data_IF_563910206066
#
_entry.id   IF_563910206066
#
_cell.length_a   1.000
_cell.length_b   1.000
_cell.length_c   1.000
_cell.angle_alpha   90.00
_cell.angle_beta   90.00
_cell.angle_gamma   90.00
#
_symmetry.space_group_name_H-M   'P 1'
#
loop_
_entity.id
_entity.type
_entity.pdbx_description
1 polymer ?
#
# COMPACT_ATOMS: atom_id res chain seq x y z
N UNK A 1 51.77 -28.91 55.21
CA UNK A 1 52.39 -28.89 53.45
C UNK A 1 51.49 -29.70 52.59
N UNK A 2 50.30 -28.83 52.61
CA UNK A 2 49.60 -29.26 51.59
C UNK A 2 47.69 -28.95 51.92
N UNK A 3 47.57 -27.49 50.62
CA UNK A 3 46.54 -26.85 51.11
C UNK A 3 45.27 -27.10 50.36
N UNK A 4 44.18 -27.17 51.60
CA UNK A 4 42.59 -26.44 51.63
C UNK A 4 41.90 -26.47 50.08
N UNK A 5 40.84 -27.49 50.56
CA UNK A 5 39.65 -26.90 50.07
C UNK A 5 38.50 -26.52 48.88
N UNK A 6 37.81 -26.97 48.56
CA UNK A 6 36.36 -26.40 47.21
C UNK A 6 35.98 -25.29 47.36
N UNK A 7 35.26 -24.85 46.30
CA UNK A 7 34.26 -24.37 46.01
C UNK A 7 33.93 -22.78 46.25
N UNK A 8 34.00 -21.86 45.18
CA UNK A 8 32.90 -21.00 44.77
C UNK A 8 33.72 -20.06 43.37
N UNK A 9 32.90 -19.92 42.38
CA UNK A 9 33.29 -19.17 41.23
C UNK A 9 33.41 -17.28 41.96
N UNK A 10 34.30 -16.39 41.16
CA UNK A 10 34.42 -15.49 40.82
C UNK A 10 35.20 -15.08 39.41
N UNK A 11 34.47 -14.48 38.38
CA UNK A 11 35.06 -13.45 37.55
C UNK A 11 33.75 -13.01 36.64
N UNK A 12 33.51 -11.95 36.90
CA UNK A 12 33.01 -11.14 36.12
C UNK A 12 34.40 -10.21 35.97
N UNK A 13 34.38 -9.00 34.73
CA UNK A 13 33.42 -8.94 33.32
C UNK A 13 34.20 -9.29 32.35
N UNK A 14 34.20 -9.97 31.28
CA UNK A 14 34.83 -9.51 29.70
C UNK A 14 34.69 -8.19 29.20
N UNK A 15 35.63 -7.33 29.08
CA UNK A 15 35.20 -6.02 28.74
C UNK A 15 34.74 -5.57 27.53
N UNK A 16 34.15 -5.12 26.93
CA UNK A 16 33.46 -4.89 25.25
C UNK A 16 34.41 -5.38 24.10
N UNK A 17 34.35 -6.75 23.56
CA UNK A 17 34.56 -6.98 22.11
C UNK A 17 33.62 -6.22 21.10
N UNK A 18 34.08 -6.21 19.76
CA UNK A 18 33.35 -4.74 19.18
C UNK A 18 32.39 -5.00 17.99
N UNK A 19 31.47 -3.98 18.42
CA UNK A 19 30.42 -3.78 17.54
C UNK A 19 30.98 -4.03 16.07
N UNK A 20 30.23 -4.96 15.20
CA UNK A 20 30.38 -4.71 13.64
C UNK A 20 31.35 -5.96 13.12
N UNK A 21 30.50 -7.17 12.58
CA UNK A 21 30.88 -7.99 11.47
C UNK A 21 29.26 -8.85 11.31
N UNK A 22 28.43 -8.29 10.25
CA UNK A 22 27.45 -8.70 9.59
C UNK A 22 27.64 -9.98 9.22
N UNK A 23 27.56 -11.38 10.15
CA UNK A 23 27.46 -12.71 9.60
C UNK A 23 27.04 -13.02 8.04
N UNK A 24 27.69 -12.92 7.16
CA UNK A 24 27.08 -13.44 5.80
C UNK A 24 26.09 -14.41 5.70
N UNK A 25 25.06 -14.34 4.95
CA UNK A 25 24.36 -15.76 5.09
C UNK A 25 25.54 -17.10 4.30
N UNK A 26 25.41 -18.60 4.49
CA UNK A 26 26.13 -18.96 4.46
C UNK A 26 25.30 -19.80 3.10
N UNK A 27 24.18 -19.71 2.99
CA UNK A 27 23.33 -20.59 1.52
C UNK A 27 22.80 -19.19 1.20
N UNK A 28 21.81 -19.26 -0.55
CA UNK A 28 21.47 -18.18 -0.90
C UNK A 28 20.26 -18.57 -0.40
N UNK A 29 19.13 -19.83 -0.59
CA UNK A 29 18.51 -20.08 -0.25
C UNK A 29 18.27 -21.65 0.64
N UNK A 30 17.09 -21.60 1.70
CA UNK A 30 16.87 -22.77 2.06
C UNK A 30 15.28 -23.35 1.46
N UNK A 31 15.41 -24.27 0.83
CA UNK A 31 13.93 -25.24 0.64
C UNK A 31 12.91 -25.60 1.57
N UNK A 32 12.07 -25.29 2.31
CA UNK A 32 11.31 -25.89 2.89
C UNK A 32 10.41 -26.51 2.09
N UNK A 33 9.94 -27.97 2.16
CA UNK A 33 8.62 -28.28 2.43
C UNK A 33 8.74 -29.77 3.00
N UNK A 34 7.14 -30.72 2.18
CA UNK A 34 6.62 -31.37 2.89
C UNK A 34 7.31 -32.69 2.45
N UNK A 35 7.67 -33.72 3.12
CA UNK A 35 8.04 -35.16 2.38
C UNK A 35 7.65 -36.04 1.35
N UNK A 36 6.13 -35.61 1.29
CA UNK A 36 5.60 -35.95 -0.42
C UNK A 36 6.03 -35.31 -1.48
N UNK A 37 6.38 -34.03 -1.04
CA UNK A 37 6.94 -33.32 -2.19
C UNK A 37 8.75 -33.14 -2.16
N UNK A 38 8.51 -34.69 -2.13
CA UNK A 38 10.79 -34.51 -2.30
C UNK A 38 11.13 -33.99 -3.74
N UNK A 39 10.21 -34.85 -4.42
CA UNK A 39 10.88 -35.19 -5.96
C UNK A 39 10.68 -33.29 -6.51
N UNK A 40 10.02 -32.58 -5.94
CA UNK A 40 9.93 -31.23 -6.64
C UNK A 40 10.99 -30.35 -5.66
N UNK A 41 10.85 -30.57 -4.21
CA UNK A 41 12.46 -29.78 -3.50
C UNK A 41 13.69 -30.50 -4.54
N UNK A 42 13.82 -31.84 -4.45
CA UNK A 42 15.36 -31.74 -5.52
C UNK A 42 15.31 -31.21 -6.35
N UNK A 43 14.41 -31.36 -7.77
CA UNK A 43 14.31 -30.49 -9.20
C UNK A 43 14.49 -28.70 -8.81
N UNK A 44 13.75 -28.10 -7.77
CA UNK A 44 14.00 -26.55 -7.40
C UNK A 44 15.41 -26.62 -7.12
N UNK A 45 16.11 -27.21 -6.37
CA UNK A 45 16.86 -27.04 -5.62
C UNK A 45 18.41 -27.17 -7.21
N UNK A 46 18.23 -28.43 -7.90
CA UNK A 46 18.76 -28.67 -8.61
C UNK A 46 18.83 -27.28 -9.71
N UNK A 47 17.68 -27.00 -9.74
CA UNK A 47 17.95 -25.77 -11.11
C UNK A 47 18.89 -24.46 -10.55
N UNK A 48 18.13 -24.29 -9.27
CA UNK A 48 19.15 -22.99 -8.91
C UNK A 48 21.04 -23.28 -8.46
N UNK A 49 21.11 -24.79 -8.15
CA UNK A 49 22.36 -24.95 -8.34
C UNK A 49 23.12 -24.86 -9.35
N UNK A 50 22.32 -24.82 -10.31
CA UNK A 50 23.05 -25.04 -12.00
C UNK A 50 23.46 -23.54 -12.27
N UNK A 51 22.38 -22.92 -11.90
CA UNK A 51 22.62 -21.33 -12.36
C UNK A 51 23.45 -20.27 -10.77
N UNK A 52 24.53 -21.73 -10.53
CA UNK A 52 25.59 -21.17 -8.92
C UNK A 52 25.26 -20.80 -7.64
N UNK A 53 23.63 -20.86 -7.50
CA UNK A 53 23.05 -20.70 -5.97
C UNK A 53 23.63 -21.44 -5.43
N UNK A 54 24.13 -21.47 -3.92
CA UNK A 54 24.24 -21.86 -2.63
C UNK A 54 22.84 -22.48 -1.93
N UNK A 55 22.44 -23.61 -2.45
CA UNK A 55 21.25 -24.11 -2.23
C UNK A 55 21.05 -25.52 -0.72
N UNK A 56 20.48 -24.97 0.45
CA UNK A 56 20.03 -25.92 1.61
C UNK A 56 18.85 -26.57 1.25
N UNK A 57 19.23 -27.92 1.22
CA UNK A 57 18.20 -28.86 0.87
C UNK A 57 18.34 -29.82 1.37
N UNK A 58 17.09 -30.44 2.77
CA UNK A 58 17.49 -31.24 4.06
C UNK A 58 17.84 -32.87 3.49
N UNK A 59 17.57 -32.73 2.18
CA UNK A 59 17.38 -34.12 1.27
C UNK A 59 19.34 -34.69 1.20
N UNK A 60 19.58 -33.43 0.41
CA UNK A 60 21.42 -33.69 -0.34
C UNK A 60 22.41 -33.43 1.11
N UNK A 61 22.02 -32.79 2.09
CA UNK A 61 22.86 -32.23 2.92
C UNK A 61 23.01 -32.47 4.41
N UNK A 62 22.02 -33.81 4.79
CA UNK A 62 21.96 -34.63 6.25
C UNK A 62 21.95 -35.69 5.89
N UNK A 63 23.05 -36.27 6.88
CA UNK A 63 23.58 -37.49 7.36
C UNK A 63 22.74 -38.19 8.08
N UNK A 64 22.57 -39.70 8.33
CA UNK A 64 21.83 -40.15 9.51
C UNK A 64 22.34 -39.68 10.75
N UNK A 65 21.05 -39.56 11.79
CA UNK A 65 21.86 -38.94 13.47
C UNK A 65 21.33 -37.60 13.49
N UNK A 66 20.86 -36.66 12.42
CA UNK A 66 20.45 -35.27 13.05
C UNK A 66 18.88 -34.85 13.75
N UNK A 67 18.63 -34.01 14.61
CA UNK A 67 17.64 -34.16 15.46
C UNK A 67 16.71 -32.93 14.31
N UNK A 68 15.33 -33.15 13.85
CA UNK A 68 14.36 -32.61 13.02
C UNK A 68 14.05 -30.95 13.36
N UNK A 69 13.52 -31.22 14.95
CA UNK A 69 13.05 -29.97 14.91
C UNK A 69 14.09 -28.77 15.23
N UNK A 70 15.16 -29.05 16.10
CA UNK A 70 16.47 -28.19 16.57
C UNK A 70 16.52 -27.13 15.35
N UNK A 71 16.66 -28.11 14.26
CA UNK A 71 17.19 -27.64 12.92
C UNK A 71 16.84 -26.08 11.85
N UNK A 72 15.39 -26.38 12.16
CA UNK A 72 14.64 -25.21 11.02
C UNK A 72 15.20 -23.76 11.24
N UNK A 73 15.21 -23.46 12.74
CA UNK A 73 15.83 -22.24 12.91
C UNK A 73 17.24 -21.73 12.26
N UNK A 74 17.70 -23.13 12.78
CA UNK A 74 19.31 -22.38 11.97
C UNK A 74 19.40 -22.39 10.66
N UNK A 75 18.44 -23.64 10.16
CA UNK A 75 18.76 -23.63 8.58
C UNK A 75 18.25 -21.90 7.68
N UNK A 76 17.41 -21.67 8.62
CA UNK A 76 16.32 -20.34 8.09
C UNK A 76 17.58 -19.36 8.72
N UNK A 77 17.88 -19.18 9.32
CA UNK A 77 19.25 -18.24 10.01
C UNK A 77 20.23 -18.28 8.85
N UNK A 78 20.81 -19.16 8.66
CA UNK A 78 22.25 -19.59 7.72
C UNK A 78 21.80 -19.45 6.22
N UNK A 79 20.32 -18.92 5.61
CA UNK A 79 19.71 -18.70 4.39
C UNK A 79 19.49 -17.37 4.14
N UNK A 80 19.89 -16.81 3.30
CA UNK A 80 19.55 -15.38 3.23
C UNK A 80 17.74 -15.18 2.94
N UNK A 81 17.01 -16.62 2.27
CA UNK A 81 15.83 -16.57 1.77
C UNK A 81 15.51 -18.18 1.38
N UNK A 82 13.91 -18.06 2.15
CA UNK A 82 13.52 -19.29 2.52
C UNK A 82 12.45 -19.56 1.18
N UNK A 83 12.48 -20.82 0.31
CA UNK A 83 11.42 -21.13 -0.44
C UNK A 83 10.52 -22.06 -0.19
N UNK A 84 9.51 -22.00 0.22
CA UNK A 84 8.36 -22.92 0.94
C UNK A 84 7.67 -23.82 -0.61
N UNK A 85 7.76 -24.84 -0.56
CA UNK A 85 6.86 -25.82 -1.49
C UNK A 85 5.44 -25.81 -0.70
N UNK A 86 4.67 -25.59 -1.47
CA UNK A 86 3.25 -24.89 -0.78
C UNK A 86 2.34 -26.69 -1.15
N UNK A 87 2.02 -27.39 -1.33
CA UNK A 87 1.07 -28.23 -1.06
C UNK A 87 -0.36 -28.45 -0.34
N UNK A 88 -1.44 -28.84 -0.34
CA UNK A 88 -2.33 -29.32 0.90
C UNK A 88 -1.54 -30.06 2.03
N UNK A 89 -0.74 -31.06 2.05
CA UNK A 89 -0.16 -31.84 2.58
C UNK A 89 0.83 -30.79 3.39
N UNK A 90 1.75 -29.65 2.85
CA UNK A 90 2.17 -29.15 3.19
C UNK A 90 1.98 -27.90 4.44
N UNK A 91 0.34 -27.35 4.07
CA UNK A 91 -0.38 -26.48 4.93
C UNK A 91 -1.22 -28.25 5.67
N UNK A 92 -1.14 -28.68 5.53
CA UNK A 92 -2.06 -29.73 7.02
C UNK A 92 -0.71 -29.79 7.97
N UNK A 93 0.23 -29.70 7.52
CA UNK A 93 1.10 -30.09 8.36
C UNK A 93 1.55 -28.97 9.59
N UNK A 94 0.99 -29.43 10.85
CA UNK A 94 1.46 -28.20 12.05
C UNK A 94 3.01 -27.65 12.37
N UNK A 95 3.83 -28.32 11.56
CA UNK A 95 5.47 -28.52 11.56
C UNK A 95 6.24 -27.45 10.61
N UNK A 96 5.56 -27.26 9.54
CA UNK A 96 5.78 -26.68 8.12
C UNK A 96 4.86 -25.35 8.32
N UNK A 97 3.64 -25.42 9.21
CA UNK A 97 3.18 -24.20 9.30
C UNK A 97 4.15 -23.39 9.97
N UNK A 98 4.41 -23.60 11.44
CA UNK A 98 5.85 -22.92 11.72
C UNK A 98 6.87 -22.53 11.40
N UNK A 99 7.09 -23.25 9.89
CA UNK A 99 8.42 -22.56 9.52
C UNK A 99 8.00 -21.31 8.50
N UNK A 100 7.37 -21.19 8.14
CA UNK A 100 6.50 -19.96 7.24
C UNK A 100 6.15 -18.96 8.34
N UNK A 101 5.90 -19.47 9.05
CA UNK A 101 5.32 -18.41 9.95
C UNK A 101 6.32 -17.60 10.84
N UNK A 102 7.55 -18.47 11.04
CA UNK A 102 8.58 -17.50 11.61
C UNK A 102 9.41 -16.82 10.42
N UNK A 103 9.25 -17.55 9.30
CA UNK A 103 9.89 -16.93 8.09
C UNK A 103 9.46 -15.15 8.32
N UNK A 104 7.99 -15.03 8.21
CA UNK A 104 7.23 -13.74 8.31
C UNK A 104 7.37 -12.84 9.02
N UNK A 105 7.66 -13.05 10.23
CA UNK A 105 7.58 -12.48 11.42
C UNK A 105 8.82 -11.94 11.72
N UNK A 106 10.04 -12.25 10.85
CA UNK A 106 11.18 -11.75 11.00
C UNK A 106 11.35 -11.17 9.31
N UNK A 107 10.20 -11.15 8.47
CA UNK A 107 10.44 -9.87 7.43
C UNK A 107 8.30 -9.78 7.08
N UNK A 108 8.58 -8.88 7.33
CA UNK A 108 6.43 -8.49 6.79
C UNK A 108 6.82 -8.34 4.85
N UNK A 109 7.76 -8.81 4.38
CA UNK A 109 7.85 -9.18 3.17
C UNK A 109 8.65 -7.93 2.44
N UNK A 110 9.70 -7.17 2.63
CA UNK A 110 10.07 -6.28 2.64
C UNK A 110 11.17 -6.31 1.75
N UNK A 111 12.10 -7.24 2.54
CA UNK A 111 13.32 -8.15 2.29
C UNK A 111 13.15 -9.04 1.64
N UNK A 112 12.35 -9.70 1.24
CA UNK A 112 11.27 -10.96 0.23
C UNK A 112 12.01 -12.17 0.81
N UNK A 113 12.02 -12.06 2.47
CA UNK A 113 12.75 -13.63 3.10
C UNK A 113 11.89 -14.79 2.96
N UNK A 114 10.17 -14.69 2.43
CA UNK A 114 10.13 -15.91 2.54
C UNK A 114 9.28 -16.09 0.78
N UNK A 115 9.69 -17.05 -0.14
CA UNK A 115 9.56 -16.83 -1.33
C UNK A 115 8.08 -18.80 -1.39
N UNK A 116 7.27 -18.20 -1.24
CA UNK A 116 6.00 -19.59 -1.63
C UNK A 116 5.91 -19.57 -2.97
N UNK A 117 5.66 -21.12 -3.35
CA UNK A 117 6.05 -21.69 -4.54
C UNK A 117 5.31 -23.05 -4.30
N UNK A 118 3.88 -22.80 -5.39
CA UNK A 118 2.67 -23.75 -5.02
C UNK A 118 3.09 -24.86 -6.07
N UNK A 119 3.37 -25.89 -5.53
CA UNK A 119 3.67 -27.22 -6.32
C UNK A 119 2.47 -28.37 -6.54
N UNK A 120 1.13 -27.78 -5.74
CA UNK A 120 -0.04 -28.14 -6.17
C UNK A 120 -1.05 -27.37 -5.83
N UNK A 121 -2.58 -27.07 -7.06
CA UNK A 121 -3.86 -26.12 -6.76
C UNK A 121 -4.18 -26.12 -5.63
N UNK A 122 -3.71 -25.78 -4.04
CA UNK A 122 -3.69 -25.47 -2.93
C UNK A 122 -3.90 -23.89 -2.07
N UNK A 123 -5.26 -23.87 -1.75
CA UNK A 123 -5.60 -22.60 -1.23
C UNK A 123 -4.80 -22.19 0.10
N UNK A 124 -4.04 -20.77 -0.30
CA UNK A 124 -3.03 -20.43 0.81
C UNK A 124 -4.06 -19.54 1.68
N UNK A 125 -3.79 -19.98 3.01
CA UNK A 125 -3.94 -20.00 4.23
C UNK A 125 -3.76 -18.28 5.09
N UNK A 126 -4.66 -17.58 5.41
CA UNK A 126 -3.84 -16.40 6.31
C UNK A 126 -2.45 -15.29 5.37
N UNK A 127 -1.55 -15.44 6.32
CA UNK A 127 -0.80 -14.53 5.77
C UNK A 127 0.57 -14.81 4.61
N UNK A 128 -0.18 -16.57 4.58
CA UNK A 128 0.75 -16.92 3.33
C UNK A 128 -0.26 -16.38 1.97
N UNK A 129 -1.79 -15.93 2.38
CA UNK A 129 -2.40 -15.85 0.91
C UNK A 129 -2.10 -14.01 0.72
N UNK A 130 -1.80 -13.56 2.00
CA UNK A 130 -1.39 -12.55 1.03
C UNK A 130 -0.02 -11.96 0.92
N UNK A 131 1.26 -12.78 0.64
CA UNK A 131 2.13 -13.05 -0.01
C UNK A 131 1.95 -13.39 -1.26
N UNK A 132 2.64 -12.71 -2.45
CA UNK A 132 2.73 -13.10 -4.20
C UNK A 132 3.37 -14.74 -4.30
N UNK A 133 3.24 -16.25 -4.73
CA UNK A 133 3.24 -17.19 -4.37
C UNK A 133 3.72 -17.18 -6.53
N UNK A 134 4.09 -18.21 -6.47
CA UNK A 134 4.45 -18.76 -7.71
C UNK A 134 3.74 -20.06 -7.79
N UNK A 135 3.26 -20.10 -8.67
CA UNK A 135 2.15 -21.77 -9.63
C UNK A 135 3.17 -22.41 -10.29
N UNK A 136 3.91 -23.21 -9.50
CA UNK A 136 4.85 -24.42 -10.59
C UNK A 136 4.00 -25.39 -10.87
N UNK A 137 3.04 -25.95 -10.43
CA UNK A 137 1.74 -26.85 -10.79
C UNK A 137 0.77 -26.09 -12.18
N UNK A 138 0.10 -27.19 -13.23
CA UNK A 138 -0.06 -26.92 -14.39
C UNK A 138 1.35 -25.79 -15.81
N UNK A 139 2.30 -26.06 -15.08
CA UNK A 139 3.30 -25.83 -16.29
C UNK A 139 3.54 -26.91 -17.41
N UNK A 140 3.82 -26.57 -18.55
CA UNK A 140 3.76 -27.29 -19.61
C UNK A 140 4.62 -27.86 -20.16
N UNK A 141 5.70 -27.79 -19.60
CA UNK A 141 7.61 -28.89 -19.45
C UNK A 141 8.34 -28.55 -18.70
N UNK A 142 9.27 -29.11 -18.30
CA UNK A 142 10.12 -28.96 -17.59
C UNK A 142 11.30 -27.43 -17.82
N UNK A 143 11.11 -27.58 -18.96
CA UNK A 143 11.78 -26.42 -19.71
C UNK A 143 11.48 -24.88 -19.20
N UNK A 144 9.97 -24.78 -19.42
CA UNK A 144 9.24 -23.41 -18.99
C UNK A 144 9.29 -23.71 -17.74
N UNK A 145 9.13 -24.51 -16.89
CA UNK A 145 9.12 -24.65 -15.36
C UNK A 145 10.00 -24.06 -14.97
N UNK A 146 11.65 -24.67 -15.54
CA UNK A 146 12.87 -24.59 -14.80
C UNK A 146 12.86 -22.13 -15.42
N UNK A 147 12.71 -22.08 -16.12
CA UNK A 147 12.89 -20.65 -16.84
C UNK A 147 11.93 -19.75 -15.85
N UNK A 148 10.47 -20.06 -15.53
CA UNK A 148 9.62 -19.36 -14.88
C UNK A 148 10.35 -19.41 -13.30
N UNK A 149 10.84 -20.28 -12.58
CA UNK A 149 11.22 -20.65 -11.37
C UNK A 149 12.59 -19.59 -11.27
N UNK A 150 13.62 -19.80 -12.56
CA UNK A 150 14.57 -18.86 -12.11
C UNK A 150 14.32 -17.32 -12.13
N UNK A 151 13.36 -17.20 -13.08
CA UNK A 151 12.72 -15.35 -13.37
C UNK A 151 12.32 -15.27 -12.21
N UNK A 152 11.60 -15.91 -11.61
CA UNK A 152 10.53 -15.61 -9.61
C UNK A 152 11.34 -15.52 -9.21
N UNK A 153 12.96 -16.34 -8.97
CA UNK A 153 14.17 -15.74 -7.94
C UNK A 153 14.80 -14.55 -8.58
N UNK A 154 15.29 -14.33 -9.50
CA UNK A 154 15.75 -12.97 -9.92
C UNK A 154 14.96 -11.88 -9.76
N UNK A 155 13.68 -12.07 -9.35
CA UNK A 155 12.38 -11.16 -9.30
C UNK A 155 12.38 -10.56 -7.90
N UNK A 156 12.41 -12.27 -7.12
CA UNK A 156 12.33 -11.93 -5.70
C UNK A 156 13.89 -10.98 -5.12
N UNK A 157 14.91 -11.35 -5.94
CA UNK A 157 16.57 -10.24 -5.31
C UNK A 157 16.08 -9.15 -5.66
N UNK A 158 15.70 -9.01 -7.13
CA UNK A 158 15.44 -7.23 -7.76
C UNK A 158 14.41 -6.53 -7.14
N UNK A 159 13.71 -7.45 -6.42
CA UNK A 159 12.31 -6.85 -5.88
C UNK A 159 11.36 -5.70 -7.25
N UNK A 160 11.62 -6.43 -8.23
CA UNK A 160 11.31 -6.23 -9.35
C UNK A 160 10.39 -7.27 -10.08
N UNK A 161 9.37 -7.37 -10.72
CA UNK A 161 8.55 -8.59 -12.12
C UNK A 161 8.65 -7.71 -12.58
N UNK A 162 8.91 -7.13 -13.79
CA UNK A 162 8.96 -6.46 -14.64
C UNK A 162 9.62 -7.48 -15.70
N UNK A 163 8.47 -7.77 -16.56
CA UNK A 163 8.87 -8.21 -17.86
C UNK A 163 9.83 -8.02 -18.64
N UNK A 164 10.49 -8.91 -19.17
CA UNK A 164 11.86 -8.73 -20.26
C UNK A 164 11.13 -7.92 -21.80
N UNK A 165 10.28 -8.79 -22.10
CA UNK A 165 9.08 -7.80 -23.20
C UNK A 165 8.24 -7.50 -23.04
N UNK A 166 7.80 -6.15 -23.74
CA UNK A 166 6.19 -5.89 -23.58
C UNK A 166 5.16 -6.38 -23.31
N UNK A 167 4.52 -6.63 -21.99
CA UNK A 167 3.47 -7.19 -22.40
C UNK A 167 2.60 -6.79 -23.28
N UNK A 168 1.72 -7.69 -24.45
CA UNK A 168 0.94 -7.05 -25.36
C UNK A 168 -0.89 -6.26 -25.00
N UNK A 169 -0.77 -5.21 -25.61
CA UNK A 169 -1.68 -4.09 -24.99
C UNK A 169 -2.89 -5.00 -24.97
N UNK A 170 -3.88 -5.35 -23.61
CA UNK A 170 -5.10 -6.29 -22.65
C UNK A 170 -6.35 -5.74 -23.88
N UNK A 171 -6.68 -6.81 -24.89
CA UNK A 171 -7.61 -6.47 -25.67
C UNK A 171 -7.08 -6.64 -27.58
N UNK A 172 -5.73 -6.55 -27.32
CA UNK A 172 -5.40 -7.22 -28.78
C UNK A 172 -5.44 -8.46 -29.01
N UNK A 173 -5.94 -8.54 -29.91
CA UNK A 173 -5.65 -10.20 -31.10
C UNK A 173 -4.14 -10.09 -31.39
N UNK A 174 -3.40 -9.69 -30.15
CA UNK A 174 -2.09 -10.20 -30.63
C UNK A 174 -1.77 -11.34 -30.09
N UNK A 175 -1.19 -12.25 -31.23
CA UNK A 175 -0.92 -14.06 -30.61
C UNK A 175 0.63 -13.26 -29.84
N UNK A 176 0.91 -14.29 -28.89
CA UNK A 176 1.92 -14.00 -28.10
C UNK A 176 3.33 -13.93 -28.40
N UNK A 177 4.21 -13.31 -26.96
CA UNK A 177 5.60 -13.28 -27.82
C UNK A 177 6.58 -14.23 -27.25
N UNK A 178 6.47 -15.49 -28.14
CA UNK A 178 7.25 -16.05 -28.08
C UNK A 178 8.65 -16.11 -29.34
N UNK A 179 8.10 -14.74 -30.34
CA UNK A 179 9.37 -14.68 -31.46
C UNK A 179 9.75 -12.92 -30.97
N UNK A 180 11.26 -13.24 -30.95
CA UNK A 180 11.95 -11.72 -31.27
C UNK A 180 12.03 -10.99 -32.27
N UNK A 181 11.74 -10.05 -31.56
CA UNK A 181 11.71 -8.52 -32.20
C UNK A 181 11.94 -7.09 -31.45
N UNK A 182 12.84 -6.91 -31.67
CA UNK A 182 13.57 -5.82 -31.19
C UNK A 182 12.87 -4.53 -31.26
N UNK A 183 12.35 -3.27 -30.62
CA UNK A 183 13.15 -2.20 -30.29
C UNK A 183 12.57 -1.11 -29.37
N UNK A 184 13.98 -1.03 -28.47
CA UNK A 184 13.99 -0.28 -27.16
C UNK A 184 13.57 0.57 -27.11
N UNK A 185 12.33 1.26 -26.19
CA UNK A 185 11.97 2.29 -26.05
C UNK A 185 11.78 2.80 -24.51
N UNK A 186 12.45 3.46 -24.00
CA UNK A 186 12.70 3.42 -22.38
C UNK A 186 10.97 4.14 -21.61
N UNK A 187 10.99 3.00 -20.46
CA UNK A 187 9.75 3.27 -20.09
C UNK A 187 10.01 4.47 -18.41
N UNK A 188 9.42 5.14 -19.15
CA UNK A 188 9.60 6.34 -17.40
C UNK A 188 8.37 5.77 -16.51
N UNK A 189 9.20 6.14 -14.85
CA UNK A 189 8.23 5.94 -13.98
C UNK A 189 6.70 6.96 -14.00
N UNK A 190 5.85 6.48 -13.21
CA UNK A 190 3.97 7.34 -13.25
C UNK A 190 4.60 8.72 -12.75
N UNK A 191 5.47 9.02 -11.65
CA UNK A 191 6.25 10.03 -11.18
C UNK A 191 6.55 10.78 -12.73
N UNK A 192 7.52 10.06 -13.24
CA UNK A 192 8.13 11.19 -14.57
C UNK A 192 7.46 10.82 -15.90
N UNK A 193 5.99 10.23 -15.74
CA UNK A 193 4.77 10.44 -16.96
C UNK A 193 4.28 11.44 -16.60
N UNK A 194 3.39 11.83 -15.25
CA UNK A 194 2.59 12.59 -14.78
C UNK A 194 3.05 14.12 -14.36
N UNK A 195 3.34 14.77 -15.65
CA UNK A 195 4.24 16.12 -16.32
C UNK A 195 2.89 17.23 -16.49
N UNK A 196 3.49 18.40 -16.17
CA UNK A 196 2.38 19.78 -15.86
C UNK A 196 2.22 20.01 -14.58
N UNK A 197 1.04 20.85 -14.87
CA UNK A 197 0.28 21.41 -13.57
C UNK A 197 -0.71 20.54 -13.67
N UNK A 198 -1.30 20.87 -11.89
CA UNK A 198 -2.42 19.81 -11.52
C UNK A 198 -3.66 20.71 -12.18
N UNK A 199 -4.76 20.34 -12.45
CA UNK A 199 -5.70 20.72 -12.54
C UNK A 199 -6.32 21.89 -12.00
N UNK A 200 -6.54 21.75 -10.65
CA UNK A 200 -6.71 22.86 -9.58
C UNK A 200 -6.16 23.90 -9.13
N UNK A 201 -4.89 24.04 -10.21
CA UNK A 201 -3.99 25.03 -10.28
C UNK A 201 -4.00 25.79 -11.52
N UNK A 202 -5.09 25.13 -12.41
CA UNK A 202 -5.40 26.01 -14.26
C UNK A 202 -5.93 27.50 -14.11
N UNK A 203 -5.89 27.99 -14.62
CA UNK A 203 -7.00 29.02 -14.47
C UNK A 203 -8.36 29.20 -14.98
N UNK A 204 -8.45 27.60 -15.97
CA UNK A 204 -9.80 27.13 -16.27
C UNK A 204 -9.96 26.49 -15.20
N UNK A 205 -9.50 26.06 -14.30
CA UNK A 205 -10.48 24.62 -13.00
C UNK A 205 -11.60 24.71 -13.35
N UNK A 206 -12.42 23.83 -13.49
CA UNK A 206 -13.67 23.47 -13.62
C UNK A 206 -14.30 23.34 -12.16
N UNK A 207 -14.06 24.06 -10.89
CA UNK A 207 -14.67 23.47 -10.05
C UNK A 207 -14.36 24.63 -9.37
N UNK A 208 -16.21 25.46 -9.02
CA UNK A 208 -16.39 27.18 -8.74
C UNK A 208 -17.32 26.61 -7.53
N UNK A 209 -17.19 27.67 -6.66
CA UNK A 209 -18.51 28.00 -5.97
C UNK A 209 -19.39 28.96 -6.52
N UNK A 210 -20.73 28.53 -6.97
CA UNK A 210 -21.77 29.16 -7.36
C UNK A 210 -22.64 29.92 -5.78
N UNK A 211 -22.26 31.20 -5.74
CA UNK A 211 -23.04 32.42 -5.15
C UNK A 211 -22.54 32.27 -3.45
N UNK A 212 -21.19 31.18 -3.27
CA UNK A 212 -20.45 30.95 -2.12
C UNK A 212 -20.52 30.34 -1.40
N UNK A 213 -22.11 29.50 -2.19
CA UNK A 213 -22.75 28.50 -1.22
C UNK A 213 -22.76 26.78 -2.01
N UNK A 214 -22.55 26.85 -2.95
CA UNK A 214 -22.93 25.47 -3.81
C UNK A 214 -21.61 25.79 -4.47
N UNK A 215 -20.77 24.27 -4.45
CA UNK A 215 -19.73 24.09 -5.35
C UNK A 215 -20.40 23.41 -6.28
N UNK A 216 -19.89 23.38 -7.77
CA UNK A 216 -20.61 22.83 -8.83
C UNK A 216 -19.19 23.21 -9.82
N UNK A 217 -19.60 22.50 -10.81
CA UNK A 217 -19.01 21.57 -12.48
C UNK A 217 -19.31 23.05 -13.25
N UNK A 218 -18.43 23.91 -13.09
CA UNK A 218 -18.61 24.86 -14.43
C UNK A 218 -18.18 24.02 -15.78
N UNK A 219 -19.56 23.98 -16.51
CA UNK A 219 -19.21 23.55 -17.88
C UNK A 219 -18.14 24.25 -19.01
N UNK A 220 -18.60 25.42 -18.73
CA UNK A 220 -17.66 26.44 -19.56
C UNK A 220 -16.16 26.00 -19.17
N UNK A 221 -15.65 26.44 -17.97
CA UNK A 221 -14.69 26.22 -17.47
C UNK A 221 -13.92 24.98 -18.06
N UNK A 222 -15.06 23.58 -17.64
CA UNK A 222 -14.66 22.35 -18.25
C UNK A 222 -14.03 21.94 -20.04
N UNK A 223 -15.00 22.73 -20.45
CA UNK A 223 -14.83 23.08 -22.31
C UNK A 223 -13.04 23.59 -22.35
N UNK A 224 -13.00 24.64 -21.43
CA UNK A 224 -11.56 25.28 -21.79
C UNK A 224 -10.39 24.60 -20.92
N UNK A 225 -10.56 24.26 -19.74
CA UNK A 225 -9.70 23.09 -19.60
C UNK A 225 -9.59 21.98 -20.42
N UNK A 226 -10.84 21.48 -20.71
CA UNK A 226 -10.21 20.15 -22.12
C UNK A 226 -8.60 20.28 -23.08
N UNK A 227 -9.59 21.93 -23.77
CA UNK A 227 -9.05 22.49 -24.70
C UNK A 227 -7.68 22.72 -24.11
N UNK A 228 -7.19 23.35 -23.21
CA UNK A 228 -6.03 23.72 -22.71
C UNK A 228 -4.62 22.60 -22.00
N UNK A 229 -5.38 22.01 -21.83
CA UNK A 229 -4.81 20.42 -21.48
C UNK A 229 -4.29 19.43 -22.40
N UNK A 230 -5.33 19.15 -23.84
CA UNK A 230 -5.12 19.49 -24.88
C UNK A 230 -3.69 19.73 -25.90
N UNK A 231 -3.63 21.00 -25.92
CA UNK A 231 -2.81 22.04 -26.31
C UNK A 231 -1.71 21.84 -25.66
N UNK A 232 -1.50 22.20 -24.33
CA UNK A 232 -0.19 22.14 -23.58
C UNK A 232 0.33 20.61 -23.04
N UNK A 233 -0.05 19.73 -23.68
CA UNK A 233 0.12 18.25 -23.55
C UNK A 233 0.05 18.17 -22.14
N UNK A 234 -0.69 19.19 -20.88
CA UNK A 234 -0.38 18.76 -19.72
C UNK A 234 -1.21 16.85 -19.01
N UNK A 235 -0.54 16.29 -19.32
CA UNK A 235 -0.67 14.90 -18.71
C UNK A 235 -1.30 14.77 -17.05
N UNK A 236 -0.85 15.59 -16.35
CA UNK A 236 -1.21 15.62 -15.04
C UNK A 236 -2.69 16.04 -14.99
N UNK A 237 -3.11 16.71 -15.37
CA UNK A 237 -4.30 17.88 -15.28
C UNK A 237 -5.12 16.65 -16.12
N UNK A 238 -5.19 16.16 -17.45
CA UNK A 238 -5.67 15.16 -18.09
C UNK A 238 -6.10 13.72 -17.05
N UNK A 239 -5.00 13.46 -16.42
CA UNK A 239 -5.52 12.10 -15.56
C UNK A 239 -6.60 13.17 -14.03
N UNK A 240 -6.23 14.21 -13.93
CA UNK A 240 -6.88 14.87 -12.95
C UNK A 240 -8.57 15.05 -13.21
N UNK A 241 -8.69 15.52 -14.40
CA UNK A 241 -9.72 15.97 -14.95
C UNK A 241 -10.92 14.58 -15.25
N UNK A 242 -9.92 13.75 -16.21
CA UNK A 242 -10.33 11.77 -16.52
C UNK A 242 -10.86 11.76 -14.84
N UNK A 243 -10.35 11.91 -13.61
CA UNK A 243 -11.50 11.31 -12.44
C UNK A 243 -12.68 11.93 -12.02
N UNK A 244 -12.59 13.38 -11.83
CA UNK A 244 -13.65 14.66 -11.69
C UNK A 244 -14.63 14.08 -12.51
N UNK A 245 -14.30 14.01 -13.87
CA UNK A 245 -15.74 14.20 -14.73
C UNK A 245 -16.14 12.36 -14.55
N UNK A 246 -15.45 11.21 -14.35
CA UNK A 246 -15.71 10.07 -14.24
C UNK A 246 -16.91 9.94 -12.57
N UNK A 247 -15.98 10.83 -11.88
CA UNK A 247 -16.91 10.64 -10.76
C UNK A 247 -18.19 11.56 -10.34
N UNK A 248 -18.73 12.25 -11.43
CA UNK A 248 -19.38 13.38 -11.15
C UNK A 248 -20.38 13.12 -12.51
N UNK A 249 -19.91 12.20 -13.16
CA UNK A 249 -21.45 11.61 -14.65
C UNK A 249 -22.15 11.68 -14.04
N UNK A 250 -22.59 10.41 -12.97
CA UNK A 250 -24.36 10.66 -12.52
C UNK A 250 -24.80 11.57 -12.11
N UNK A 251 -24.40 12.63 -11.75
CA UNK A 251 -25.16 13.62 -11.21
C UNK A 251 -25.02 15.15 -12.70
N UNK A 252 -23.98 14.94 -13.30
CA UNK A 252 -23.89 16.30 -14.09
C UNK A 252 -24.25 16.02 -15.74
N UNK A 253 -25.59 16.56 -16.08
CA UNK A 253 -25.20 16.24 -17.82
C UNK A 253 -24.14 16.64 -18.45
N UNK A 254 -23.52 16.34 -19.45
CA UNK A 254 -22.53 17.10 -20.04
C UNK A 254 -22.88 17.47 -22.09
N UNK A 255 -23.36 18.33 -22.07
CA UNK A 255 -23.23 19.04 -24.15
C UNK A 255 -22.99 18.06 -24.59
N UNK A 256 -23.36 17.36 -25.48
CA UNK A 256 -22.07 16.51 -26.68
C UNK A 256 -21.31 17.09 -26.72
N UNK A 257 -21.01 18.60 -27.11
CA UNK A 257 -19.73 19.29 -27.62
C UNK A 257 -18.68 19.11 -26.58
N UNK A 258 -19.62 19.07 -25.24
CA UNK A 258 -17.99 19.08 -23.78
C UNK A 258 -17.72 17.34 -23.69
N UNK A 259 -18.92 16.67 -23.93
CA UNK A 259 -18.40 15.09 -23.30
C UNK A 259 -17.17 15.15 -25.01
N UNK A 260 -17.81 14.80 -26.04
CA UNK A 260 -16.75 14.98 -26.76
C UNK A 260 -15.57 15.48 -26.76
N UNK A 261 -15.25 16.56 -26.35
CA UNK A 261 -13.86 17.12 -25.99
C UNK A 261 -13.47 16.20 -24.17
N UNK A 262 -14.04 15.91 -23.70
CA UNK A 262 -13.47 15.41 -23.01
C UNK A 262 -13.10 13.67 -23.33
N UNK A 263 -13.84 13.05 -24.22
CA UNK A 263 -13.19 11.98 -24.83
C UNK A 263 -12.13 12.22 -25.59
N UNK A 264 -11.85 13.35 -26.39
CA UNK A 264 -10.72 13.81 -27.00
C UNK A 264 -9.44 13.64 -25.96
N UNK A 265 -9.54 14.32 -24.53
CA UNK A 265 -8.42 13.76 -23.67
C UNK A 265 -8.08 12.71 -23.36
N UNK A 266 -9.19 12.18 -23.00
CA UNK A 266 -8.98 10.03 -22.97
C UNK A 266 -8.02 9.87 -24.14
N UNK A 267 -8.41 10.14 -25.42
CA UNK A 267 -7.91 9.63 -25.96
C UNK A 267 -6.48 10.04 -26.93
N UNK A 268 -6.38 11.56 -26.68
CA UNK A 268 -4.83 11.79 -26.71
C UNK A 268 -4.07 11.67 -26.07
N UNK A 269 -4.22 11.83 -24.69
CA UNK A 269 -3.80 10.69 -23.39
C UNK A 269 -3.81 9.49 -23.00
N UNK A 270 -4.14 8.53 -24.30
CA UNK A 270 -4.55 7.11 -23.84
C UNK A 270 -3.39 6.61 -23.33
N UNK A 271 -1.61 6.61 -24.07
CA UNK A 271 -0.72 5.97 -23.84
C UNK A 271 -0.65 6.67 -22.19
N UNK A 272 -0.36 7.42 -21.55
CA UNK A 272 0.01 8.09 -20.38
C UNK A 272 -0.90 7.72 -19.52
N UNK A 273 -2.14 7.38 -19.64
CA UNK A 273 -3.20 7.03 -18.17
C UNK A 273 -3.28 5.72 -18.39
N UNK A 274 -2.78 4.57 -19.41
CA UNK A 274 -2.51 3.61 -19.81
C UNK A 274 -1.47 3.27 -18.31
N UNK A 275 -1.00 3.99 -17.87
CA UNK A 275 0.57 3.94 -16.77
C UNK A 275 -0.20 3.93 -15.65
N UNK A 276 -1.69 4.49 -15.56
CA UNK A 276 -1.99 5.31 -14.33
C UNK A 276 -3.55 4.10 -14.24
N UNK A 277 -3.60 4.05 -12.77
CA UNK A 277 -5.25 3.46 -12.13
C UNK A 277 -6.02 3.80 -12.85
N UNK A 278 -7.34 3.38 -13.37
CA UNK A 278 -8.60 3.86 -13.39
C UNK A 278 -9.21 4.70 -12.33
N UNK A 279 -9.92 5.48 -12.55
CA UNK A 279 -10.72 6.53 -11.30
C UNK A 279 -11.19 5.57 -10.18
N UNK A 280 -11.87 4.69 -10.65
CA UNK A 280 -12.52 3.79 -9.46
C UNK A 280 -11.04 3.06 -8.76
N UNK A 281 -9.99 2.59 -9.16
CA UNK A 281 -9.00 1.99 -8.38
C UNK A 281 -8.21 2.66 -7.96
N UNK A 282 -7.97 4.00 -8.66
CA UNK A 282 -7.29 5.10 -7.68
C UNK A 282 -8.49 5.67 -6.05
N UNK A 283 -9.85 5.46 -6.11
CA UNK A 283 -10.05 5.90 -5.27
C UNK A 283 -10.36 4.95 -4.28
N UNK A 284 -10.44 3.26 -4.54
CA UNK A 284 -9.84 2.33 -4.15
C UNK A 284 -8.06 2.38 -2.89
N UNK A 285 -7.53 2.44 -4.16
CA UNK A 285 -6.56 2.43 -3.29
C UNK A 285 -5.84 3.54 -2.21
N UNK A 286 -6.63 4.68 -2.90
CA UNK A 286 -5.74 5.81 -2.03
C UNK A 286 -7.03 6.72 -0.92
N UNK A 287 -7.80 6.48 -1.23
CA UNK A 287 -9.08 6.97 -0.89
C UNK A 287 -9.61 6.10 0.70
N UNK A 288 -9.93 4.80 0.54
CA UNK A 288 -10.46 3.62 0.97
C UNK A 288 -9.55 4.10 2.15
N UNK A 289 -8.29 3.49 1.96
CA UNK A 289 -7.68 3.63 3.30
C UNK A 289 -7.60 4.83 4.28
N UNK A 290 -7.38 5.48 3.59
CA UNK A 290 -8.17 6.72 4.31
C UNK A 290 -9.26 7.20 5.15
N UNK A 291 -10.41 6.68 4.64
CA UNK A 291 -12.07 6.24 5.51
C UNK A 291 -11.89 5.41 6.85
N UNK A 292 -11.02 4.16 6.41
CA UNK A 292 -10.71 3.26 7.63
C UNK A 292 -10.43 4.15 8.67
N UNK A 293 -8.86 4.51 8.02
CA UNK A 293 -8.02 5.38 9.30
C UNK A 293 -8.85 6.81 10.09
N UNK A 294 -9.72 7.54 9.37
CA UNK A 294 -10.87 8.45 9.31
C UNK A 294 -12.09 7.93 10.65
N UNK A 295 -12.04 6.54 10.17
CA UNK A 295 -13.22 6.02 11.19
C UNK A 295 -12.79 5.39 12.30
N UNK A 296 -11.34 4.83 12.35
CA UNK A 296 -10.68 4.52 13.29
C UNK A 296 -10.70 5.26 14.68
N UNK A 297 -9.74 6.43 13.87
CA UNK A 297 -9.57 7.44 15.07
C UNK A 297 -10.92 8.22 15.46
N UNK A 298 -11.61 8.58 14.41
CA UNK A 298 -12.43 9.22 15.25
C UNK A 298 -13.82 8.51 16.05
N UNK A 299 -13.83 7.11 16.33
CA UNK A 299 -14.34 5.95 16.96
C UNK A 299 -13.74 6.26 18.67
N UNK A 300 -12.24 6.55 18.32
CA UNK A 300 -11.28 6.99 19.58
C UNK A 300 -11.93 7.85 20.39
N UNK A 301 -11.95 8.98 19.83
CA UNK A 301 -12.99 10.10 20.68
C UNK A 301 -14.56 10.26 20.20
N UNK A 302 -15.02 8.87 20.15
CA UNK A 302 -16.75 9.32 20.66
C UNK A 302 -17.07 9.99 21.68
N UNK A 303 -18.38 10.22 21.58
CA UNK A 303 -19.11 10.89 22.34
C UNK A 303 -18.32 12.23 22.47
N UNK A 304 -17.12 13.07 22.13
CA UNK A 304 -16.37 14.13 22.34
C UNK A 304 -17.12 15.11 20.90
N UNK A 305 -17.17 16.20 21.95
CA UNK A 305 -17.37 17.34 20.37
C UNK A 305 -16.25 17.93 19.16
N UNK A 306 -15.61 16.83 18.66
CA UNK A 306 -14.59 16.86 18.19
C UNK A 306 -14.89 15.89 16.67
N UNK A 307 -15.26 16.67 15.34
CA UNK A 307 -15.59 15.97 14.70
C UNK A 307 -14.58 16.11 13.35
N UNK A 308 -14.03 14.89 13.02
CA UNK A 308 -13.58 14.13 12.05
C UNK A 308 -14.19 14.19 10.22
N UNK A 309 -13.20 14.69 9.37
CA UNK A 309 -13.91 14.76 8.49
C UNK A 309 -12.96 14.32 6.78
N UNK A 310 -13.27 13.42 6.36
CA UNK A 310 -12.30 13.65 5.37
C UNK A 310 -12.82 14.10 4.18
N UNK A 311 -12.17 14.21 2.88
CA UNK A 311 -12.24 15.05 1.90
C UNK A 311 -11.55 14.23 0.89
N UNK A 312 -12.18 13.55 -0.32
CA UNK A 312 -11.24 13.61 -1.18
C UNK A 312 -11.19 14.91 -2.12
N UNK A 313 -9.91 15.05 -2.47
CA UNK A 313 -10.00 16.77 -2.73
C UNK A 313 -9.73 16.74 -4.56
N UNK A 314 -9.69 15.47 -5.47
CA UNK A 314 -10.20 15.51 -6.76
C UNK A 314 -11.40 14.95 -7.44
N UNK A 315 -12.16 15.22 -6.20
CA UNK A 315 -13.99 15.19 -6.62
C UNK A 315 -14.27 15.80 -5.66
N UNK A 316 -14.50 17.86 -5.36
CA UNK A 316 -15.00 18.49 -5.20
C UNK A 316 -16.25 18.80 -4.63
N UNK A 317 -17.15 18.02 -5.23
CA UNK A 317 -18.49 18.24 -5.83
C UNK A 317 -19.07 17.25 -4.78
N UNK A 318 -18.38 16.35 -4.50
CA UNK A 318 -18.55 14.76 -3.70
C UNK A 318 -17.30 14.86 -2.31
N UNK A 319 -16.50 15.79 -2.07
CA UNK A 319 -15.92 15.93 -1.48
C UNK A 319 -15.61 14.54 -0.21
N UNK A 320 -16.51 15.02 0.73
CA UNK A 320 -16.61 14.18 2.24
C UNK A 320 -16.59 12.87 1.77
N UNK A 321 -15.58 12.17 2.21
CA UNK A 321 -15.54 10.65 2.31
C UNK A 321 -16.14 10.31 3.43
N UNK A 322 -15.33 10.67 4.41
CA UNK A 322 -16.22 10.00 5.51
C UNK A 322 -15.98 11.25 6.91
N UNK A 323 -17.54 11.20 7.50
CA UNK A 323 -17.53 11.81 8.66
C UNK A 323 -17.89 10.95 10.23
N UNK A 324 -17.19 11.63 11.17
CA UNK A 324 -16.90 11.13 12.35
C UNK A 324 -17.01 11.76 13.47
N UNK A 325 -18.18 11.90 14.52
CA UNK A 325 -18.95 12.47 15.36
C UNK A 325 -19.31 14.15 14.53
N UNK A 326 -20.16 14.01 13.87
CA UNK A 326 -20.70 14.87 13.00
C UNK A 326 -21.65 16.16 13.54
N UNK A 327 -21.23 17.14 14.04
CA UNK A 327 -22.06 18.61 14.19
C UNK A 327 -21.93 19.16 13.66
N UNK A 328 -21.47 19.70 12.35
CA UNK A 328 -21.11 20.95 11.48
C UNK A 328 -22.39 20.71 10.33
N UNK A 329 -23.02 19.56 10.45
CA UNK A 329 -24.17 18.74 9.29
C UNK A 329 -23.28 18.23 8.42
N UNK A 330 -22.32 18.24 8.00
CA UNK A 330 -21.29 17.73 6.61
C UNK A 330 -21.88 16.15 6.84
N UNK A 331 -22.47 15.10 5.68
CA UNK A 331 -22.23 13.90 5.32
C UNK A 331 -21.34 13.22 4.26
N UNK A 332 -21.13 12.26 4.44
CA UNK A 332 -20.41 11.93 2.71
C UNK A 332 -21.84 12.01 1.62
N UNK A 333 -20.45 12.52 1.30
CA UNK A 333 -20.83 13.00 -0.13
C UNK A 333 -21.54 14.70 -0.14
N UNK A 334 -21.20 15.20 0.47
CA UNK A 334 -21.15 16.70 0.79
C UNK A 334 -20.31 17.30 -0.05
N UNK A 335 -20.38 18.10 -0.73
CA UNK A 335 -19.39 19.21 -1.02
C UNK A 335 -18.61 19.86 -0.42
N UNK A 336 -17.26 19.99 -1.13
CA UNK A 336 -15.95 20.46 -0.34
C UNK A 336 -16.45 22.16 0.24
N UNK A 337 -16.18 22.46 1.40
CA UNK A 337 -16.02 23.82 2.13
C UNK A 337 -15.39 24.82 1.47
N UNK A 338 -15.35 25.96 1.72
CA UNK A 338 -15.26 27.79 0.63
C UNK A 338 -13.53 26.90 1.26
N UNK A 339 -13.05 26.83 2.66
CA UNK A 339 -11.91 26.86 3.02
C UNK A 339 -11.13 25.81 2.57
N UNK A 340 -11.44 24.28 2.47
CA UNK A 340 -10.91 23.09 1.86
C UNK A 340 -10.79 23.58 0.66
N UNK A 341 -11.97 24.03 -0.22
CA UNK A 341 -11.93 24.82 -1.53
C UNK A 341 -10.29 25.52 -1.86
N UNK A 342 -10.44 26.44 -1.18
CA UNK A 342 -9.30 27.36 -0.79
C UNK A 342 -8.03 26.42 -1.06
N UNK A 343 -7.84 25.33 -0.16
CA UNK A 343 -6.74 24.75 0.43
C UNK A 343 -6.19 23.81 -0.88
N UNK A 344 -7.34 23.37 -1.96
CA UNK A 344 -7.36 22.78 -3.08
C UNK A 344 -6.82 23.40 -3.97
N UNK A 345 -6.98 24.30 -4.02
CA UNK A 345 -6.90 25.38 -5.42
C UNK A 345 -5.49 26.11 -4.84
N UNK A 346 -5.38 26.44 -3.77
CA UNK A 346 -3.61 27.31 -3.21
C UNK A 346 -3.57 26.23 -1.84
N UNK A 347 -2.98 25.50 -2.18
CA UNK A 347 -2.39 24.67 -0.74
C UNK A 347 -1.34 25.39 -0.35
N UNK A 348 -1.57 25.65 1.30
CA UNK A 348 -0.21 26.67 1.88
C UNK A 348 0.68 25.32 2.09
N UNK A 349 1.69 26.36 2.59
CA UNK A 349 3.20 25.51 2.49
C UNK A 349 3.05 24.42 4.16
N UNK A 350 4.25 24.33 4.14
CA UNK A 350 4.50 22.82 5.24
C UNK A 350 3.37 23.47 6.94
N UNK A 351 2.70 24.64 6.88
CA UNK A 351 2.69 25.30 8.11
C UNK A 351 0.75 24.69 7.53
N UNK A 352 0.39 23.40 8.58
CA UNK A 352 -1.03 23.69 8.68
C UNK A 352 -1.53 24.40 9.81
N UNK A 353 -2.12 25.27 9.31
CA UNK A 353 -2.68 26.45 10.59
C UNK A 353 -3.72 25.82 10.89
N UNK A 354 -3.98 25.90 12.02
CA UNK A 354 -5.23 26.08 13.00
C UNK A 354 -5.88 27.18 12.91
N UNK A 355 -7.17 27.59 12.66
CA UNK A 355 -7.95 28.53 12.04
C UNK A 355 -9.69 28.26 13.01
N UNK A 356 -9.89 29.46 12.89
CA UNK A 356 -11.66 28.97 13.86
C UNK A 356 -12.51 29.45 12.81
N UNK A 357 -13.36 28.15 12.94
CA UNK A 357 -14.66 28.93 12.63
C UNK A 357 -15.73 29.42 13.22
N UNK A 358 -16.92 29.82 12.96
CA UNK A 358 -18.29 30.11 13.54
C UNK A 358 -19.53 29.49 12.47
N UNK A 359 -20.07 28.85 13.05
CA UNK A 359 -21.53 27.96 12.71
C UNK A 359 -22.48 29.00 12.68
N UNK A 360 -23.19 28.23 12.06
CA UNK A 360 -24.96 29.22 11.66
C UNK A 360 -25.16 29.94 12.74
N UNK A 361 -25.55 28.54 13.98
CA UNK A 361 -25.93 28.67 15.36
C UNK A 361 -24.95 29.75 16.16
N UNK A 362 -23.91 30.03 15.75
CA UNK A 362 -23.19 31.15 16.63
C UNK A 362 -22.05 30.21 17.26
N UNK A 363 -21.74 28.73 17.26
CA UNK A 363 -21.03 28.40 18.12
C UNK A 363 -19.35 28.20 17.26
N UNK A 364 -18.57 28.26 18.03
CA UNK A 364 -17.34 29.00 17.49
C UNK A 364 -16.53 27.52 17.45
N UNK A 365 -15.78 27.32 16.41
CA UNK A 365 -15.06 26.00 16.29
C UNK A 365 -13.49 25.95 15.96
N UNK A 366 -12.59 25.36 16.80
CA UNK A 366 -10.91 25.75 16.24
C UNK A 366 -10.60 24.49 15.63
N UNK A 367 -10.56 24.40 14.55
CA UNK A 367 -10.67 23.67 13.61
C UNK A 367 -8.92 23.67 12.71
N UNK A 368 -8.62 22.61 12.15
CA UNK A 368 -7.75 22.01 11.48
C UNK A 368 -7.57 21.75 10.09
N UNK A 369 -6.90 21.61 9.30
CA UNK A 369 -7.21 21.30 7.80
C UNK A 369 -5.41 20.75 8.13
N UNK A 370 -5.49 18.94 8.21
CA UNK A 370 -4.15 18.79 7.25
C UNK A 370 -3.98 17.88 6.08
N UNK A 371 -3.56 18.26 5.07
CA UNK A 371 -3.38 17.86 3.59
C UNK A 371 -2.72 16.66 3.98
N UNK A 372 -3.12 15.54 2.82
CA UNK A 372 -2.64 14.46 2.48
C UNK A 372 -2.44 14.45 1.39
N UNK A 373 -0.42 13.87 0.83
CA UNK A 373 0.13 13.79 -0.18
C UNK A 373 0.13 13.02 -0.69
N UNK A 374 0.03 12.17 -1.81
CA UNK A 374 0.53 11.03 -2.75
C UNK A 374 1.81 11.37 -3.31
N UNK A 375 2.63 10.43 -3.63
CA UNK A 375 4.03 10.80 -4.72
C UNK A 375 3.58 10.75 -5.42
N UNK A 376 2.84 9.92 -6.40
CA UNK A 376 2.67 10.17 -7.72
C UNK A 376 1.47 11.29 -8.02
N UNK A 377 0.25 11.78 -7.46
CA UNK A 377 -0.84 12.08 -7.48
C UNK A 377 -0.72 13.43 -6.73
N UNK A 378 0.21 14.03 -6.02
CA UNK A 378 -0.05 14.71 -5.23
C UNK A 378 -1.09 14.95 -3.86
N UNK A 379 -1.79 15.76 -3.69
CA UNK A 379 -2.56 16.22 -3.05
C UNK A 379 -4.10 15.35 -3.33
N UNK A 380 -4.27 14.48 -2.52
CA UNK A 380 -5.19 13.66 -2.81
C UNK A 380 -6.53 13.22 -2.02
N UNK A 381 -5.69 14.10 -0.25
CA UNK A 381 -7.32 14.37 0.10
C UNK A 381 -6.69 15.60 1.64
N UNK A 382 -7.73 15.80 2.12
CA UNK A 382 -7.54 16.78 3.39
C UNK A 382 -8.62 16.37 4.53
N UNK A 383 -7.89 15.44 5.78
CA UNK A 383 -8.48 15.20 6.83
C UNK A 383 -8.54 16.98 7.46
N UNK A 384 -9.50 17.08 7.84
CA UNK A 384 -10.53 18.63 8.42
C UNK A 384 -10.55 17.50 10.72
N UNK A 385 -10.48 18.33 11.19
CA UNK A 385 -10.74 18.22 12.81
C UNK A 385 -11.50 19.63 13.18
N UNK A 386 -12.11 19.47 13.65
CA UNK A 386 -12.76 20.48 14.13
C UNK A 386 -13.53 20.52 15.59
N UNK A 387 -13.22 21.20 16.30
CA UNK A 387 -13.30 21.04 18.24
C UNK A 387 -14.04 22.20 18.49
N UNK A 388 -15.11 21.69 19.27
CA UNK A 388 -16.27 23.07 19.73
C UNK A 388 -15.43 23.31 21.30
N UNK A 389 -14.95 24.68 21.02
CA UNK A 389 -13.31 24.51 22.30
C UNK A 389 -14.55 25.13 23.69
N UNK A 390 -15.72 25.34 23.16
CA UNK A 390 -16.32 25.84 24.36
C UNK A 390 -16.94 25.08 25.15
N UNK A 391 -17.32 23.44 24.85
CA UNK A 391 -17.66 22.38 25.56
C UNK A 391 -16.85 21.88 26.28
N UNK A 392 -15.37 22.16 25.86
CA UNK A 392 -13.93 22.05 27.30
C UNK A 392 -13.42 23.18 28.11
N UNK A 393 -14.73 23.82 28.03
CA UNK A 393 -14.08 25.06 28.93
C UNK A 393 -14.37 24.19 29.96
N UNK A 394 -13.80 25.15 31.46
CA UNK A 394 -13.56 24.30 32.93
C UNK A 394 -15.05 24.02 33.53
N UNK A 395 -15.28 23.18 34.09
CA UNK A 395 -16.92 23.05 34.47
C UNK A 395 -17.61 22.52 33.26
N UNK A 396 -17.71 22.47 31.61
CA UNK A 396 -18.26 22.13 30.75
C UNK A 396 -18.54 20.51 30.93
N UNK A 397 -19.46 19.92 30.32
CA UNK A 397 -19.44 18.26 30.09
C UNK A 397 -18.14 17.39 29.63
N UNK A 398 -18.15 18.62 28.40
CA UNK A 398 -16.83 17.51 27.74
C UNK A 398 -15.53 17.52 27.85
N UNK A 399 -15.30 18.36 29.37
CA UNK A 399 -14.19 17.97 30.09
C UNK A 399 -14.16 16.54 31.05
N UNK A 400 -15.16 16.65 31.36
CA UNK A 400 -15.32 15.04 32.00
C UNK A 400 -15.67 14.05 31.48
N UNK A 401 -16.29 13.86 29.99
CA UNK A 401 -16.66 12.99 29.08
C UNK A 401 -15.29 12.98 28.12
N UNK A 402 -14.19 13.99 28.44
CA UNK A 402 -12.99 13.38 27.74
C UNK A 402 -12.24 12.43 28.82
N UNK A 403 -11.94 12.80 29.83
CA UNK A 403 -11.56 11.95 30.49
C UNK A 403 -12.10 11.09 31.09
N UNK A 404 -12.95 10.28 30.96
CA UNK A 404 -13.86 9.47 30.96
C UNK A 404 -13.64 8.50 29.59
N UNK A 405 -13.84 9.06 28.33
CA UNK A 405 -13.49 8.70 27.32
C UNK A 405 -11.99 7.98 27.27
N UNK A 406 -10.87 8.82 27.47
CA UNK A 406 -9.92 8.27 27.74
C UNK A 406 -9.40 7.18 29.17
N UNK A 407 -10.14 7.03 30.16
CA UNK A 407 -9.92 5.97 30.94
C UNK A 407 -11.06 4.69 30.55
N UNK A 408 -12.32 4.35 29.90
CA UNK A 408 -13.06 3.74 29.22
C UNK A 408 -12.23 2.90 28.01
N UNK A 409 -11.42 1.90 28.54
CA UNK A 409 -10.37 0.34 27.65
C UNK A 409 -11.98 0.40 27.08
N UNK A 410 -11.64 -0.60 25.58
CA UNK A 410 -12.58 -1.37 25.29
C UNK A 410 -12.39 -2.77 25.79
N UNK A 411 -13.44 -4.17 25.88
CA UNK A 411 -13.20 -5.29 26.47
C UNK A 411 -12.15 -6.14 25.95
N UNK A 412 -12.19 -5.71 25.03
CA UNK A 412 -11.27 -6.68 23.50
C UNK A 412 -9.98 -6.07 24.51
N UNK A 413 -9.36 -6.95 24.93
CA UNK A 413 -8.00 -6.88 25.35
C UNK A 413 -6.73 -7.66 24.31
N UNK A 414 -5.51 -6.98 23.76
CA UNK A 414 -4.91 -7.88 22.85
C UNK A 414 -3.36 -7.76 23.34
N UNK A 415 -3.10 -8.89 23.67
CA UNK A 415 -1.40 -9.00 23.94
C UNK A 415 -0.56 -8.21 22.79
N UNK A 416 0.01 -6.92 23.23
CA UNK A 416 0.81 -6.76 21.89
C UNK A 416 2.48 -6.52 22.59
N UNK A 417 3.37 -7.04 21.79
CA UNK A 417 4.65 -6.90 22.33
C UNK A 417 5.37 -5.78 21.67
N UNK A 418 5.95 -4.75 22.16
CA UNK A 418 7.13 -3.94 21.77
C UNK A 418 7.92 -3.94 21.70
N UNK A 419 9.05 -4.11 20.61
CA UNK A 419 9.83 -4.16 20.47
C UNK A 419 10.93 -3.34 19.90
N UNK A 420 11.82 -2.85 20.95
CA UNK A 420 12.74 -1.29 20.58
C UNK A 420 13.91 -1.50 19.63
#
# INVERSE_FOLDING_TARGET
>A
MLTIMDDTNPRGPAGPEPEGTGRQAEYDFFVSYHAKDHDWAKWVAWQLEDEKYRVLLQEWNFTPGTEWAASLRRDMTASERTIALVSETYLASAYEQRAWELAYQHDHGFARKLLPVRVEDCRLPGLLGDIKAFDLFDVADEAEASRLLLQWIVDAQTGRTKPTARPPFPGSTGTDPEQPGETSSRLLSPEALLTGTPLARMVEYPVRLRDKRAVELDLEHLRRACQRVIAERNVRAAVELDYLVAQNRPDVELSPDTYALVQRVKAEFRTEMRYMDGPQAQRRNLIEPLINLTNLVGAMFAHLPIEFVLHDTRDPLHSVCAVQNGFTGRQVGSPVSNVALSRIVNPPGAEAAVYQVRLPDGRRLRSATIPIYHRVFGLIALLCINVDAERFLPGAKGSKSLLETLARLPDNMVEEFFYG
#
